data_IF_566267915467
#
_entry.id   IF_566267915467
#
_cell.length_a   1.000
_cell.length_b   1.000
_cell.length_c   1.000
_cell.angle_alpha   90.00
_cell.angle_beta   90.00
_cell.angle_gamma   90.00
#
_symmetry.space_group_name_H-M   'P 1'
#
loop_
_entity.id
_entity.type
_entity.pdbx_description
1 polymer ?
#
# COMPACT_ATOMS: atom_id res chain seq x y z
N UNK A 1 2.34 13.97 22.65
CA UNK A 1 1.29 13.37 22.08
C UNK A 1 2.01 12.41 21.39
N UNK A 2 0.93 11.71 21.14
CA UNK A 2 1.94 10.44 20.57
C UNK A 2 2.09 10.60 18.98
N UNK A 3 2.18 11.71 18.41
CA UNK A 3 2.59 11.78 16.77
C UNK A 3 4.07 12.90 17.29
N UNK A 4 4.56 12.83 18.41
CA UNK A 4 5.63 12.93 18.82
C UNK A 4 6.61 11.87 18.23
N UNK A 5 6.25 10.75 18.30
CA UNK A 5 7.24 9.80 17.76
C UNK A 5 7.26 9.40 16.03
N UNK A 6 6.27 10.46 15.34
CA UNK A 6 6.69 10.63 13.85
C UNK A 6 7.97 11.58 14.04
N UNK A 7 9.61 11.61 13.81
CA UNK A 7 10.38 12.79 14.43
C UNK A 7 11.30 12.70 12.70
N UNK A 8 10.63 11.85 11.85
CA UNK A 8 11.09 11.72 10.69
C UNK A 8 11.12 13.22 9.61
N UNK A 9 11.92 14.12 9.40
CA UNK A 9 11.76 15.20 8.87
C UNK A 9 10.63 14.83 7.22
N UNK A 10 9.55 16.31 7.15
CA UNK A 10 8.58 15.32 6.21
C UNK A 10 9.38 15.81 4.76
N UNK A 11 10.33 16.20 4.34
CA UNK A 11 11.35 16.37 3.12
C UNK A 11 11.52 14.51 3.04
N UNK A 12 12.38 14.38 4.34
CA UNK A 12 13.29 12.79 4.24
C UNK A 12 12.28 11.82 4.50
N UNK A 13 10.79 11.86 4.60
CA UNK A 13 9.23 10.88 4.49
C UNK A 13 9.51 10.70 3.37
N UNK A 14 9.06 12.22 2.17
CA UNK A 14 8.44 11.91 1.27
C UNK A 14 9.21 11.60 0.07
N UNK A 15 10.69 11.99 0.21
CA UNK A 15 11.61 11.99 -0.44
C UNK A 15 12.41 10.28 -1.14
N UNK A 16 12.25 9.84 0.65
CA UNK A 16 12.99 8.47 1.03
C UNK A 16 11.73 7.27 0.93
N UNK A 17 10.22 7.25 1.45
CA UNK A 17 9.86 6.48 1.36
C UNK A 17 9.51 5.82 -0.17
N UNK A 18 9.57 4.45 -0.44
CA UNK A 18 9.08 3.37 -1.14
C UNK A 18 8.59 2.37 -1.09
N UNK A 19 8.39 1.26 -1.77
CA UNK A 19 7.25 0.31 -1.91
C UNK A 19 8.03 -0.43 -1.14
N UNK A 20 8.47 -1.46 -0.32
CA UNK A 20 8.12 -2.43 0.70
C UNK A 20 7.66 -3.24 0.46
N UNK A 21 8.52 -4.48 -0.21
CA UNK A 21 7.94 -5.83 -0.31
C UNK A 21 8.62 -7.01 0.23
N UNK A 22 9.27 -7.22 1.37
CA UNK A 22 10.72 -8.10 1.67
C UNK A 22 10.13 -7.50 3.24
N UNK A 23 9.60 -8.20 4.36
CA UNK A 23 9.54 -8.18 5.39
C UNK A 23 10.14 -9.01 6.18
N UNK A 24 10.49 -8.58 7.63
CA UNK A 24 10.73 -9.26 8.47
C UNK A 24 9.41 -9.81 9.18
N UNK A 25 9.73 -10.56 10.01
CA UNK A 25 8.43 -11.35 10.55
C UNK A 25 7.60 -11.00 12.03
N UNK A 26 8.88 -9.89 12.60
CA UNK A 26 8.83 -9.42 13.84
C UNK A 26 7.54 -8.62 13.94
N UNK A 27 6.82 -8.52 14.94
CA UNK A 27 5.01 -8.08 15.30
C UNK A 27 5.48 -6.04 15.28
N UNK A 28 4.56 -6.17 14.93
CA UNK A 28 4.40 -4.30 14.77
C UNK A 28 3.86 -3.95 16.30
N UNK A 29 4.30 -3.15 17.13
CA UNK A 29 3.51 -2.87 18.18
C UNK A 29 2.54 -2.40 17.74
N UNK A 30 1.47 -2.23 18.66
CA UNK A 30 -0.28 -1.89 18.11
C UNK A 30 -0.21 -0.50 18.66
N UNK A 31 0.65 0.09 19.27
CA UNK A 31 0.69 1.75 19.63
C UNK A 31 0.99 2.54 18.27
N UNK A 32 2.04 1.64 17.69
CA UNK A 32 2.50 1.88 16.49
C UNK A 32 1.37 1.81 15.13
N UNK A 33 0.97 0.81 14.78
CA UNK A 33 -0.33 0.68 14.02
C UNK A 33 -1.43 1.59 14.46
N UNK A 34 -1.24 1.60 15.66
CA UNK A 34 -2.70 2.92 15.65
C UNK A 34 -2.24 3.88 15.57
N UNK A 35 -1.18 4.71 15.70
CA UNK A 35 -0.64 5.91 15.02
C UNK A 35 -0.24 6.27 13.75
N UNK A 36 0.07 5.12 12.90
CA UNK A 36 -0.16 4.99 11.37
C UNK A 36 -1.57 5.28 11.00
N UNK A 37 -2.76 4.69 12.04
CA UNK A 37 -4.21 4.94 11.00
C UNK A 37 -4.28 6.58 11.49
N UNK A 38 -4.29 7.05 12.76
CA UNK A 38 -4.29 8.61 13.16
C UNK A 38 -3.50 9.02 11.90
N UNK A 39 -2.97 9.15 11.56
CA UNK A 39 -1.94 9.53 10.61
C UNK A 39 -3.21 9.31 9.23
N UNK A 40 -3.35 8.57 9.19
CA UNK A 40 -4.22 8.17 7.98
C UNK A 40 -5.42 9.51 8.08
N UNK A 41 -6.07 9.07 8.78
CA UNK A 41 -7.43 9.79 9.08
C UNK A 41 -6.90 11.19 9.13
N UNK A 42 -5.79 11.70 9.18
CA UNK A 42 -6.00 13.01 9.09
C UNK A 42 -5.65 14.05 7.55
N UNK A 43 -5.54 13.15 6.61
CA UNK A 43 -5.40 12.90 5.42
C UNK A 43 -7.16 14.21 4.54
N UNK A 44 -6.96 15.08 4.03
CA UNK A 44 -7.88 15.59 3.40
C UNK A 44 -8.75 14.66 2.60
N UNK A 45 -10.23 14.90 2.41
CA UNK A 45 -11.52 14.11 2.28
C UNK A 45 -12.50 14.99 1.99
N UNK A 46 -12.66 14.91 0.95
CA UNK A 46 -14.30 15.68 -0.09
C UNK A 46 -15.15 15.80 0.89
N UNK A 47 -15.61 17.42 1.23
CA UNK A 47 -16.69 17.93 2.05
C UNK A 47 -16.66 17.55 3.76
N UNK A 48 -15.17 16.79 3.85
CA UNK A 48 -15.00 16.53 5.63
C UNK A 48 -15.92 15.01 5.81
N UNK A 49 -16.12 14.12 4.35
CA UNK A 49 -17.32 12.97 5.09
C UNK A 49 -16.78 12.02 5.80
N UNK A 50 -15.72 11.82 5.58
CA UNK A 50 -15.06 10.99 6.63
C UNK A 50 -15.20 9.57 6.00
N UNK A 51 -15.22 9.19 5.16
CA UNK A 51 -15.82 8.06 4.24
C UNK A 51 -14.57 6.75 4.45
N UNK A 52 -13.46 7.25 4.25
CA UNK A 52 -12.34 5.92 4.76
C UNK A 52 -12.19 4.99 6.29
N UNK A 53 -12.27 3.84 5.85
CA UNK A 53 -12.45 3.00 6.92
C UNK A 53 -11.12 2.08 6.25
N UNK A 54 -10.81 1.73 7.50
CA UNK A 54 -9.52 1.09 7.52
C UNK A 54 -9.86 -0.21 8.37
N UNK A 55 -9.66 -1.86 7.52
CA UNK A 55 -9.47 -3.19 7.92
C UNK A 55 -8.14 -3.48 8.90
N UNK A 56 -7.51 -3.49 9.93
CA UNK A 56 -6.50 -3.99 10.28
C UNK A 56 -6.19 -5.81 10.73
N UNK A 57 -5.06 -6.07 10.34
CA UNK A 57 -5.09 -7.50 10.40
C UNK A 57 -3.54 -8.26 11.17
N UNK A 58 -3.94 -8.44 12.36
CA UNK A 58 -2.49 -8.66 13.22
C UNK A 58 -2.40 -10.28 13.47
N UNK A 59 -3.67 -10.65 13.35
CA UNK A 59 -3.79 -12.39 13.65
C UNK A 59 -2.89 -13.13 12.37
N UNK A 60 -1.78 -13.84 12.66
CA UNK A 60 -0.96 -14.75 12.27
C UNK A 60 -1.93 -15.67 11.78
N UNK A 61 -3.15 -16.53 11.63
CA UNK A 61 -3.75 -17.66 10.98
C UNK A 61 -5.20 -16.90 9.83
N UNK A 62 -5.36 -15.39 10.27
CA UNK A 62 -6.37 -14.97 9.79
C UNK A 62 -5.11 -13.98 8.16
N UNK A 63 -3.66 -13.91 8.57
CA UNK A 63 -2.59 -13.31 7.55
C UNK A 63 -2.82 -14.33 6.80
N UNK A 64 -2.32 -15.55 6.95
CA UNK A 64 -1.95 -16.30 6.45
C UNK A 64 -3.12 -16.94 5.40
N UNK A 65 -4.77 -17.08 5.80
CA UNK A 65 -5.56 -17.53 5.14
C UNK A 65 -5.93 -16.30 4.47
N UNK A 66 -5.30 -15.32 4.40
CA UNK A 66 -5.45 -14.22 3.69
C UNK A 66 -4.46 -13.66 2.29
N UNK A 67 -2.96 -14.35 2.89
CA UNK A 67 -2.25 -14.90 1.91
C UNK A 67 -2.66 -15.76 1.03
N UNK A 68 -3.01 -16.37 0.81
CA UNK A 68 -3.65 -17.66 -0.10
C UNK A 68 -4.41 -16.67 -1.05
N UNK A 69 -5.17 -16.40 -0.91
CA UNK A 69 -6.17 -15.13 -1.56
C UNK A 69 -5.20 -14.32 -2.49
N UNK A 70 -4.42 -13.24 -1.45
CA UNK A 70 -3.51 -12.34 -2.04
C UNK A 70 -3.22 -13.05 -3.89
N UNK A 71 -2.02 -14.07 -2.73
CA UNK A 71 -0.97 -14.76 -3.91
C UNK A 71 -1.84 -15.39 -5.12
N UNK A 72 -3.17 -15.77 -4.87
CA UNK A 72 -4.01 -15.99 -6.02
C UNK A 72 -4.77 -14.76 -6.73
N UNK A 73 -4.83 -14.02 -6.58
CA UNK A 73 -5.60 -12.65 -6.81
C UNK A 73 -4.35 -12.43 -7.55
N UNK A 74 -3.02 -12.00 -6.96
CA UNK A 74 -1.43 -11.35 -7.69
C UNK A 74 -1.38 -12.36 -9.05
N UNK A 75 -1.45 -13.56 -9.00
CA UNK A 75 -1.18 -14.97 -10.35
C UNK A 75 -2.64 -14.21 -11.23
N UNK A 76 -3.91 -14.28 -10.93
CA UNK A 76 -4.83 -14.23 -11.50
C UNK A 76 -4.59 -12.82 -12.62
N UNK A 77 -4.17 -11.40 -11.90
CA UNK A 77 -4.06 -10.28 -12.28
C UNK A 77 -2.56 -10.67 -13.79
N UNK A 78 -1.84 -11.26 -13.52
CA UNK A 78 -0.21 -11.41 -14.20
C UNK A 78 -0.77 -12.49 -15.44
N UNK A 79 -1.59 -13.35 -14.91
CA UNK A 79 -1.68 -14.16 -16.37
C UNK A 79 -2.90 -13.48 -17.30
N UNK A 80 -3.64 -12.39 -17.17
CA UNK A 80 -4.80 -11.86 -17.33
C UNK A 80 -3.90 -10.73 -18.34
N UNK A 81 -2.94 -10.06 -17.91
CA UNK A 81 -2.67 -8.89 -18.32
C UNK A 81 -0.93 -9.33 -19.54
N UNK A 82 -0.31 -10.47 -18.81
CA UNK A 82 0.84 -10.56 -19.20
C UNK A 82 0.74 -12.24 -19.78
N UNK A 83 0.34 -12.79 -19.71
CA UNK A 83 0.32 -14.58 -19.45
C UNK A 83 1.52 -15.00 -18.77
N UNK A 84 1.74 -14.25 -17.85
CA UNK A 84 2.53 -14.92 -16.89
C UNK A 84 1.59 -15.60 -15.53
N UNK A 85 1.92 -17.67 -15.36
CA UNK A 85 1.57 -18.04 -14.12
C UNK A 85 2.57 -18.38 -13.43
N UNK A 86 3.63 -18.37 -12.98
CA UNK A 86 4.45 -18.50 -12.45
C UNK A 86 6.02 -17.86 -12.33
N UNK A 87 6.53 -17.62 -11.41
CA UNK A 87 7.77 -16.82 -11.10
C UNK A 87 9.12 -16.63 -12.73
N UNK A 88 8.73 -17.93 -12.87
CA UNK A 88 10.05 -18.64 -13.91
C UNK A 88 9.37 -17.88 -15.43
N UNK A 89 8.35 -17.53 -15.51
CA UNK A 89 7.40 -16.39 -16.61
C UNK A 89 7.67 -15.24 -16.70
N UNK A 90 8.31 -14.79 -15.28
CA UNK A 90 8.66 -13.33 -15.69
C UNK A 90 10.02 -12.99 -16.14
N UNK A 91 10.17 -12.38 -17.16
CA UNK A 91 11.64 -11.67 -17.75
C UNK A 91 12.58 -11.34 -16.89
N UNK A 92 14.23 -11.68 -17.30
CA UNK A 92 14.55 -11.46 -15.79
C UNK A 92 15.22 -9.46 -15.74
N UNK A 93 14.88 -8.77 -16.48
CA UNK A 93 14.44 -7.54 -16.56
C UNK A 93 13.80 -6.83 -15.73
N UNK A 94 12.96 -7.47 -15.84
CA UNK A 94 11.47 -7.40 -14.76
C UNK A 94 11.63 -7.33 -13.39
N UNK A 95 12.57 -6.87 -13.10
CA UNK A 95 13.17 -6.99 -11.78
C UNK A 95 11.68 -6.37 -10.47
N UNK A 96 10.88 -5.50 -10.57
CA UNK A 96 9.60 -5.15 -10.04
C UNK A 96 8.66 -6.58 -9.97
N UNK A 97 8.42 -6.80 -11.47
CA UNK A 97 7.62 -8.18 -11.01
C UNK A 97 8.25 -9.29 -10.27
N UNK A 98 9.43 -9.11 -10.19
CA UNK A 98 9.84 -10.60 -9.81
C UNK A 98 9.52 -10.02 -7.98
N UNK A 99 10.44 -8.96 -7.72
CA UNK A 99 10.05 -8.64 -6.18
C UNK A 99 8.65 -8.65 -5.60
N UNK A 100 7.30 -8.42 -6.75
CA UNK A 100 6.00 -7.87 -6.11
C UNK A 100 5.82 -10.03 -6.32
N UNK A 101 6.21 -10.72 -7.10
CA UNK A 101 5.66 -12.01 -6.84
C UNK A 101 6.41 -12.60 -6.02
N UNK A 102 7.34 -12.01 -5.54
CA UNK A 102 8.06 -12.65 -3.72
C UNK A 102 6.73 -12.02 -2.96
N UNK A 103 6.94 -10.99 -3.13
CA UNK A 103 5.61 -10.22 -1.88
C UNK A 103 4.14 -11.43 -2.06
N UNK A 104 3.60 -11.50 -3.26
CA UNK A 104 2.39 -12.20 -3.24
C UNK A 104 2.94 -13.80 -2.23
N UNK A 105 4.09 -14.51 -2.59
CA UNK A 105 4.40 -15.70 -1.59
C UNK A 105 4.89 -15.56 -0.60
N UNK A 106 5.13 -14.47 -0.12
CA UNK A 106 5.41 -13.96 1.63
C UNK A 106 4.13 -13.33 2.40
N UNK A 107 3.04 -13.22 1.51
CA UNK A 107 2.02 -12.15 1.99
C UNK A 107 1.48 -12.71 3.17
N UNK A 108 1.74 -14.42 3.47
CA UNK A 108 1.00 -15.08 4.25
C UNK A 108 2.01 -14.67 5.86
N UNK A 109 3.27 -14.41 5.54
CA UNK A 109 4.07 -14.07 6.71
C UNK A 109 4.14 -12.66 6.71
N UNK A 110 3.55 -11.43 6.46
CA UNK A 110 3.75 -10.35 6.60
C UNK A 110 3.29 -9.90 8.03
N UNK A 111 3.59 -9.41 9.05
CA UNK A 111 3.05 -9.10 10.31
C UNK A 111 2.03 -8.42 10.47
N UNK A 112 1.35 -7.59 9.50
CA UNK A 112 0.25 -6.46 9.17
C UNK A 112 -0.35 -6.31 8.17
N UNK A 113 -1.42 -6.36 7.95
CA UNK A 113 -2.20 -6.01 6.85
C UNK A 113 -3.26 -5.07 7.37
N UNK A 114 -3.38 -3.98 6.28
CA UNK A 114 -4.39 -2.98 6.28
C UNK A 114 -4.74 -3.17 5.22
N UNK A 115 -6.44 -2.97 5.55
CA UNK A 115 -7.17 -2.98 3.81
C UNK A 115 -7.80 -1.07 4.02
N UNK A 116 -7.45 -0.38 3.04
CA UNK A 116 -7.95 0.66 2.52
C UNK A 116 -9.61 0.80 2.20
N UNK A 117 -10.49 1.06 2.52
CA UNK A 117 -11.63 0.49 2.09
C UNK A 117 -12.81 2.26 2.10
N UNK A 118 -13.95 2.63 1.33
CA UNK A 118 -14.82 3.75 1.60
C UNK A 118 -15.88 3.20 1.78
N UNK A 119 -16.86 3.87 2.98
CA UNK A 119 -18.35 3.25 2.72
C UNK A 119 -19.20 4.18 1.41
N UNK A 120 -19.80 3.96 1.53
CA UNK A 120 -20.96 4.79 0.44
C UNK A 120 -21.01 6.22 0.56
N UNK A 121 -21.04 7.65 -0.01
CA UNK A 121 -20.59 7.64 -1.91
C UNK A 121 -19.33 7.13 -1.94
N UNK A 122 -18.94 6.32 -1.80
CA UNK A 122 -17.10 5.45 -1.58
C UNK A 122 -16.10 6.01 -2.87
N UNK A 123 -15.13 7.38 -3.03
CA UNK A 123 -14.17 7.14 -3.76
C UNK A 123 -13.17 6.96 -3.38
N UNK A 124 -11.91 6.68 -4.42
CA UNK A 124 -10.91 6.58 -4.33
C UNK A 124 -9.89 7.51 -3.51
N UNK A 125 -10.54 9.14 -4.17
CA UNK A 125 -10.31 10.15 -4.02
C UNK A 125 -9.71 10.96 -2.48
N UNK A 126 -10.35 10.40 -1.91
CA UNK A 126 -10.33 10.29 -0.05
C UNK A 126 -9.39 9.15 0.57
N UNK A 127 -9.48 8.08 -0.40
CA UNK A 127 -8.70 6.90 0.43
C UNK A 127 -7.40 7.05 -0.24
N UNK A 128 -6.66 7.96 -1.27
CA UNK A 128 -5.22 7.79 -1.80
C UNK A 128 -4.71 8.57 -0.65
N UNK A 129 -5.16 9.93 -0.33
CA UNK A 129 -4.08 10.39 0.53
C UNK A 129 -4.20 9.70 1.83
N UNK A 130 -5.41 9.24 2.06
CA UNK A 130 -5.01 8.69 3.48
C UNK A 130 -4.45 7.30 3.77
N UNK A 131 -4.36 6.39 2.60
CA UNK A 131 -3.57 5.59 2.40
C UNK A 131 -1.77 6.21 1.93
N UNK A 132 -1.34 7.40 1.48
CA UNK A 132 -0.20 8.26 1.38
C UNK A 132 0.58 8.42 2.69
N UNK A 133 -0.78 8.63 3.38
CA UNK A 133 -0.45 9.40 5.43
C UNK A 133 0.35 8.14 6.25
N UNK A 134 -1.08 7.36 5.46
CA UNK A 134 -0.07 6.33 6.14
C UNK A 134 0.93 5.23 6.18
N UNK A 135 1.30 5.59 4.79
CA UNK A 135 2.75 5.00 4.67
C UNK A 135 3.85 5.65 5.18
N UNK A 136 3.45 7.11 4.73
CA UNK A 136 4.82 7.94 5.47
C UNK A 136 4.76 7.90 7.12
N UNK A 137 3.72 7.73 7.98
CA UNK A 137 3.97 6.85 9.18
C UNK A 137 4.70 5.81 9.71
N UNK A 138 4.52 5.49 8.72
CA UNK A 138 4.82 3.72 8.91
C UNK A 138 6.50 4.10 8.57
N UNK A 139 6.79 4.97 7.64
CA UNK A 139 8.00 4.91 7.17
C UNK A 139 8.88 5.64 8.25
N UNK A 140 8.05 6.93 8.64
CA UNK A 140 8.75 7.78 9.90
C UNK A 140 9.47 6.45 11.13
N UNK A 141 8.60 5.76 11.47
CA UNK A 141 8.64 4.18 12.31
C UNK A 141 9.72 3.56 11.76
N UNK A 142 10.03 3.44 11.02
CA UNK A 142 10.83 2.33 10.09
C UNK A 142 10.45 1.20 9.90
N UNK A 143 8.85 1.33 9.51
CA UNK A 143 7.77 0.22 9.04
C UNK A 143 7.86 0.39 7.56
N UNK A 144 8.29 -0.61 6.58
CA UNK A 144 7.88 -0.66 5.23
C UNK A 144 6.66 -1.26 5.37
N UNK A 145 6.25 -0.07 3.61
CA UNK A 145 5.24 -0.50 3.29
C UNK A 145 4.87 -0.05 1.80
N UNK A 146 3.53 -1.02 1.40
CA UNK A 146 3.15 -1.07 -0.32
C UNK A 146 1.85 -0.97 -0.54
N UNK A 147 1.19 0.08 -1.24
CA UNK A 147 -0.16 -0.43 -1.65
C UNK A 147 -0.06 -1.48 -2.74
N UNK A 148 -1.27 -2.42 -2.53
CA UNK A 148 -1.43 -3.10 -3.42
C UNK A 148 -2.82 -3.22 -3.56
N UNK A 149 -3.56 -4.11 -4.87
CA UNK A 149 -4.87 -4.57 -4.69
C UNK A 149 -5.27 -5.61 -5.19
N UNK A 150 -6.26 -6.39 -5.25
CA UNK A 150 -7.23 -7.55 -5.65
C UNK A 150 -7.53 -7.47 -6.68
N UNK A 151 -7.27 -8.63 -7.67
CA UNK A 151 -7.89 -9.13 -8.56
C UNK A 151 -9.54 -9.72 -7.97
N UNK A 152 -10.37 -9.35 -9.24
CA UNK A 152 -12.17 -9.32 -9.78
C UNK A 152 -12.30 -10.85 -9.00
N UNK A 153 -11.61 -11.51 -9.25
CA UNK A 153 -12.14 -12.86 -9.22
C UNK A 153 -12.17 -13.89 -7.77
N UNK A 154 -11.30 -12.92 -6.84
CA UNK A 154 -10.94 -13.28 -5.39
C UNK A 154 -12.01 -12.29 -4.64
N UNK A 155 -12.64 -11.41 -5.26
CA UNK A 155 -13.35 -10.61 -4.49
C UNK A 155 -14.54 -11.14 -3.47
N UNK A 156 -15.22 -11.89 -4.10
CA UNK A 156 -16.36 -12.49 -3.14
C UNK A 156 -15.83 -13.48 -1.87
N UNK A 157 -14.82 -13.72 -2.17
CA UNK A 157 -14.10 -14.64 -1.13
C UNK A 157 -13.41 -13.85 0.11
N UNK A 158 -12.72 -12.90 -0.54
CA UNK A 158 -12.62 -11.74 0.13
C UNK A 158 -13.44 -10.95 1.04
N UNK A 159 -14.58 -10.79 0.45
CA UNK A 159 -15.48 -10.07 1.27
C UNK A 159 -16.31 -11.33 2.22
N UNK A 160 -16.16 -11.77 2.03
CA UNK A 160 -17.29 -13.31 3.04
C UNK A 160 -16.09 -13.42 3.64
N UNK A 161 -14.82 -13.56 3.97
CA UNK A 161 -13.64 -14.18 4.89
C UNK A 161 -13.83 -12.98 5.74
N UNK A 162 -13.98 -11.36 5.70
CA UNK A 162 -13.85 -10.13 6.51
C UNK A 162 -15.05 -9.63 6.61
N UNK A 163 -16.03 -10.24 6.39
CA UNK A 163 -17.94 -9.33 6.22
C UNK A 163 -18.01 -8.05 5.90
N UNK A 164 -17.04 -7.65 4.79
CA UNK A 164 -17.44 -6.62 3.55
C UNK A 164 -18.80 -6.43 3.20
N UNK A 165 -19.34 -5.09 3.50
CA UNK A 165 -20.20 -5.14 3.35
C UNK A 165 -20.25 -4.85 1.74
N UNK A 166 -21.56 -5.23 0.68
CA UNK A 166 -20.66 -5.10 -0.77
C UNK A 166 -21.14 -3.68 -1.28
N UNK A 167 -21.49 -2.84 -0.71
CA UNK A 167 -21.69 -1.16 -0.70
C UNK A 167 -20.31 -0.69 -0.55
N UNK A 168 -19.41 -1.30 0.40
CA UNK A 168 -17.75 -0.64 0.82
C UNK A 168 -17.28 -1.18 -0.17
N UNK A 169 -16.72 0.23 -0.75
CA UNK A 169 -15.32 -0.04 -1.94
C UNK A 169 -14.38 -0.50 -1.06
N UNK A 170 -13.73 -1.52 -1.86
CA UNK A 170 -12.34 -1.25 -1.40
C UNK A 170 -11.17 -0.70 -2.23
N UNK A 171 -9.71 -0.54 -2.09
CA UNK A 171 -9.33 0.50 -2.85
C UNK A 171 -7.91 -0.28 -2.44
N UNK A 172 -7.15 -0.46 -1.61
CA UNK A 172 -6.12 -0.93 -1.31
C UNK A 172 -5.71 -2.22 -0.14
N UNK A 173 -4.65 -2.76 -0.07
CA UNK A 173 -3.93 -3.86 0.64
C UNK A 173 -2.98 -3.43 0.87
N UNK A 174 -2.55 -3.09 2.41
CA UNK A 174 -1.19 -2.93 2.22
C UNK A 174 -0.49 -3.48 3.67
N UNK A 175 0.33 -4.36 3.08
CA UNK A 175 1.52 -4.83 4.00
C UNK A 175 2.30 -3.84 4.65
N UNK A 176 2.32 -4.24 6.21
CA UNK A 176 3.26 -3.63 7.20
C UNK A 176 4.30 -4.61 7.62
N UNK A 177 5.51 -4.09 7.85
CA UNK A 177 6.48 -4.52 8.40
C UNK A 177 7.70 -4.05 8.43
N UNK A 178 8.44 -4.51 9.05
CA UNK A 178 10.40 -3.94 9.25
C UNK A 178 10.98 -4.44 7.86
N UNK A 179 11.95 -3.86 7.40
CA UNK A 179 11.80 -4.21 6.15
C UNK A 179 13.50 -5.29 6.20
N UNK A 180 13.82 -5.69 5.37
CA UNK A 180 14.58 -7.27 5.71
C UNK A 180 15.86 -6.34 4.89
N UNK A 181 15.96 -5.17 4.01
CA UNK A 181 16.77 -4.35 3.69
C UNK A 181 17.09 -2.93 3.70
N UNK A 182 17.96 -2.16 4.02
CA UNK A 182 17.62 -0.91 3.54
C UNK A 182 17.13 -0.39 2.36
N UNK A 183 16.78 0.72 2.33
CA UNK A 183 16.32 1.00 0.72
C UNK A 183 16.70 2.99 0.59
N UNK A 184 16.92 2.87 -0.41
CA UNK A 184 17.61 4.33 -0.76
C UNK A 184 16.36 5.27 -1.28
N UNK A 185 16.93 6.42 -1.75
CA UNK A 185 16.02 7.46 -2.18
C UNK A 185 15.12 7.27 -3.64
N UNK A 186 13.95 7.52 -3.21
CA UNK A 186 13.02 6.81 -4.82
C UNK A 186 13.38 7.35 -5.95
N UNK A 187 13.75 6.95 -7.25
CA UNK A 187 14.38 7.84 -8.23
C UNK A 187 12.72 8.31 -9.35
N UNK A 188 13.03 9.03 -9.76
CA UNK A 188 11.60 9.72 -10.63
C UNK A 188 12.36 10.53 -12.09
N UNK A 189 11.79 10.66 -12.47
CA UNK A 189 11.55 11.86 -13.94
C UNK A 189 11.74 13.17 -13.41
N UNK A 190 12.61 13.68 -14.04
CA UNK A 190 12.82 15.34 -13.97
C UNK A 190 11.12 15.58 -14.26
N UNK A 191 11.29 16.83 -12.93
CA UNK A 191 9.97 17.45 -13.07
C UNK A 191 9.46 18.15 -14.02
N UNK A 192 10.28 18.77 -14.74
CA UNK A 192 10.47 19.37 -16.37
C UNK A 192 9.67 18.24 -17.27
N UNK A 193 9.75 17.41 -17.52
CA UNK A 193 9.00 16.38 -17.95
C UNK A 193 7.62 16.01 -17.62
N UNK A 194 7.12 15.90 -16.34
CA UNK A 194 6.16 16.01 -15.75
C UNK A 194 5.05 17.29 -15.58
N UNK A 195 5.77 18.26 -15.99
CA UNK A 195 4.86 19.82 -15.23
C UNK A 195 5.00 20.35 -16.39
N UNK A 196 3.76 21.56 -16.25
CA UNK A 196 3.46 22.55 -17.40
C UNK A 196 3.14 23.57 -16.52
N UNK A 197 3.48 24.38 -17.57
CA UNK A 197 3.22 26.22 -16.91
C UNK A 197 2.33 26.76 -17.33
N UNK A 198 1.22 27.11 -16.78
CA UNK A 198 -0.09 27.19 -17.06
C UNK A 198 -0.99 27.30 -18.31
N UNK A 199 -0.48 26.30 -18.90
CA UNK A 199 -1.21 25.68 -20.18
C UNK A 199 -0.52 24.39 -20.42
N UNK A 200 -1.13 23.33 -20.89
CA UNK A 200 -0.84 21.95 -21.30
C UNK A 200 0.30 21.55 -22.68
N UNK A 201 1.28 21.60 -22.31
CA UNK A 201 2.80 21.63 -23.01
C UNK A 201 3.44 22.33 -23.01
N UNK A 202 3.37 23.73 -22.39
CA UNK A 202 4.54 24.59 -22.05
C UNK A 202 5.11 24.31 -21.02
N UNK A 203 6.90 24.62 -20.98
CA UNK A 203 7.51 24.28 -20.62
C UNK A 203 7.97 25.20 -19.39
N UNK A 204 8.33 24.28 -18.54
CA UNK A 204 8.71 25.40 -16.76
C UNK A 204 10.11 25.92 -16.72
N UNK A 205 10.15 26.71 -15.99
CA UNK A 205 11.33 27.32 -16.33
C UNK A 205 12.51 26.97 -14.94
N UNK A 206 12.28 25.42 -14.70
CA UNK A 206 13.16 24.52 -14.13
C UNK A 206 13.72 23.55 -14.71
N UNK A 207 14.63 22.61 -14.27
CA UNK A 207 15.14 21.76 -14.90
C UNK A 207 14.80 20.45 -13.79
#
# INVERSE_FOLDING_TARGET
>A
MAFDRLKMPIGDAMFTQRSVRRFKSDPIPIEDIHLIIDAAVKAPNGGNRQIGRFLVLTDRNVIREFGTIYHEAWWAKRKEERGWTKRADIPPEEKNYKLASELADEMKDVPCVVFACAVPPGTANSVIPATQNLMLAAHSLGIGSVPTTLHPTVMDRFRAMFAIPKDVAFHFCIPLGYPRTAYGSSRRRPTSETTYLNRWGAPVPWT
#
